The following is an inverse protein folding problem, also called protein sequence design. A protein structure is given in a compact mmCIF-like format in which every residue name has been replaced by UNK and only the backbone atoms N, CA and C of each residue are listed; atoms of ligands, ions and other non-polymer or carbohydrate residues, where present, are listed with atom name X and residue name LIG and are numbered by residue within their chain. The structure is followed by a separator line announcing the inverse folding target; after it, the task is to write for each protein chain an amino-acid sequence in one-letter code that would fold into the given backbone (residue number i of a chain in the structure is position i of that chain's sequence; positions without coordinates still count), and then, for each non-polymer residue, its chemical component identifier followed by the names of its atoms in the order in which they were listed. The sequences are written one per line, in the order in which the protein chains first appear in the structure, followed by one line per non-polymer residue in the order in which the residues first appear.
data_IF_836692367350
#
_entry.id   IF_836692367350
#
_cell.length_a   1.000
_cell.length_b   1.000
_cell.length_c   1.000
_cell.angle_alpha   90.00
_cell.angle_beta   90.00
_cell.angle_gamma   90.00
#
_symmetry.space_group_name_H-M   'P 1'
#
loop_
_entity.id
_entity.type
_entity.pdbx_description
1 polymer ?
#
# COMPACT_ATOMS: atom_id res chain seq x y z
N UNK A 1 2.23 -30.89 13.26
CA UNK A 1 1.88 -29.40 13.73
C UNK A 1 1.47 -28.94 12.42
N UNK A 2 0.37 -27.88 12.59
CA UNK A 2 -0.06 -27.40 11.45
C UNK A 2 1.40 -25.68 11.63
N UNK A 3 1.76 -25.67 10.66
CA UNK A 3 2.77 -24.14 10.69
C UNK A 3 1.44 -22.82 10.31
N UNK A 4 0.96 -22.61 11.21
CA UNK A 4 0.46 -21.45 11.81
C UNK A 4 1.08 -20.06 11.66
N UNK A 5 1.04 -19.43 10.86
CA UNK A 5 1.44 -18.13 11.50
C UNK A 5 1.39 -17.63 12.72
N UNK A 6 0.44 -17.57 13.10
CA UNK A 6 -0.54 -16.92 14.25
C UNK A 6 0.76 -17.47 15.92
N UNK A 7 1.52 -18.33 15.16
CA UNK A 7 2.39 -19.33 16.15
C UNK A 7 3.50 -18.70 16.34
N UNK A 8 3.54 -17.53 15.24
CA UNK A 8 5.01 -17.04 15.00
C UNK A 8 5.32 -15.72 15.93
N UNK A 9 6.48 -15.16 16.75
CA UNK A 9 6.51 -14.18 17.29
C UNK A 9 6.52 -13.19 16.19
N UNK A 10 7.23 -13.03 14.77
CA UNK A 10 7.18 -11.69 14.13
C UNK A 10 5.74 -11.82 13.70
N UNK A 11 4.97 -12.55 13.42
CA UNK A 11 3.46 -12.45 13.38
C UNK A 11 2.71 -11.60 14.07
N UNK A 12 2.95 -12.24 15.73
CA UNK A 12 2.33 -11.53 16.80
C UNK A 12 2.98 -10.16 17.23
N UNK A 13 4.15 -9.72 16.98
CA UNK A 13 4.19 -8.40 17.14
C UNK A 13 3.58 -7.92 15.46
N UNK A 14 3.98 -7.98 14.70
CA UNK A 14 3.39 -7.29 13.46
C UNK A 14 1.87 -6.54 13.84
N UNK A 15 1.11 -8.22 14.40
CA UNK A 15 -0.47 -7.97 14.26
C UNK A 15 -0.80 -6.70 15.85
N UNK A 16 0.21 -6.85 16.46
CA UNK A 16 0.05 -5.81 17.97
C UNK A 16 0.68 -4.13 17.64
N UNK A 17 1.66 -4.46 16.16
CA UNK A 17 1.54 -2.89 16.03
C UNK A 17 0.56 -2.55 14.97
N UNK A 18 0.13 -3.48 14.25
CA UNK A 18 -1.47 -3.18 13.29
C UNK A 18 -1.95 -2.03 14.60
N UNK A 19 -2.43 -3.52 15.14
CA UNK A 19 -3.43 -2.61 16.20
C UNK A 19 -3.32 -1.42 16.93
N UNK A 20 -2.35 -1.76 17.27
CA UNK A 20 -1.69 0.15 18.19
C UNK A 20 -1.65 1.42 17.32
N UNK A 21 -1.03 0.96 16.50
CA UNK A 21 -1.37 2.32 15.13
C UNK A 21 -2.08 2.61 14.15
N UNK A 22 -3.24 1.55 14.23
CA UNK A 22 -4.02 1.38 13.41
C UNK A 22 -5.54 2.68 13.42
N UNK A 23 -5.52 3.10 14.52
CA UNK A 23 -6.23 4.40 14.83
C UNK A 23 -5.78 5.78 14.06
N UNK A 24 -4.48 5.88 14.90
CA UNK A 24 -3.40 7.19 14.02
C UNK A 24 -3.50 7.09 12.77
N UNK A 25 -3.39 6.09 12.31
CA UNK A 25 -3.57 5.90 10.88
C UNK A 25 -4.82 6.03 10.04
N UNK A 26 -6.19 6.14 10.64
CA UNK A 26 -6.89 5.90 9.98
C UNK A 26 -7.16 7.26 10.33
N UNK A 27 -6.72 8.36 11.68
CA UNK A 27 -7.16 9.68 11.20
C UNK A 27 -6.59 10.54 10.76
N UNK A 28 -4.96 10.28 10.63
CA UNK A 28 -4.42 10.77 9.41
C UNK A 28 -4.84 10.45 7.75
N UNK A 29 -5.45 9.45 7.63
CA UNK A 29 -5.97 9.00 6.64
C UNK A 29 -7.16 9.81 6.09
N UNK A 30 -8.25 10.22 7.13
CA UNK A 30 -9.45 11.23 6.96
C UNK A 30 -8.93 12.85 7.02
N UNK A 31 -7.68 12.98 7.55
CA UNK A 31 -7.43 14.56 7.32
C UNK A 31 -6.60 14.35 6.04
N UNK A 32 -5.82 13.69 5.18
CA UNK A 32 -5.54 13.20 3.69
C UNK A 32 -6.73 13.50 2.72
N UNK A 33 -7.94 13.10 3.06
CA UNK A 33 -8.89 12.56 2.48
C UNK A 33 -9.73 14.25 2.19
N UNK A 34 -9.64 14.87 3.36
CA UNK A 34 -10.32 16.36 3.50
C UNK A 34 -9.86 17.09 3.31
N UNK A 35 -8.09 17.23 3.38
CA UNK A 35 -7.48 18.24 2.65
C UNK A 35 -7.85 18.42 1.22
N UNK A 36 -7.73 17.19 0.43
CA UNK A 36 -8.09 16.98 -1.18
C UNK A 36 -9.47 17.31 -1.27
N UNK A 37 -10.65 16.86 -0.40
CA UNK A 37 -12.17 17.94 -0.51
C UNK A 37 -12.14 19.14 -0.70
N UNK A 38 -11.21 20.16 -0.09
CA UNK A 38 -11.37 21.22 -0.08
C UNK A 38 -11.13 21.79 -1.82
N UNK A 39 -9.89 20.96 -2.37
CA UNK A 39 -9.70 21.01 -3.66
C UNK A 39 -10.33 20.44 -4.70
N UNK A 40 -11.26 20.23 -4.75
CA UNK A 40 -12.44 19.90 -5.48
C UNK A 40 -12.43 18.20 -6.24
N UNK A 41 -11.54 17.42 -6.26
CA UNK A 41 -11.28 16.22 -6.80
C UNK A 41 -10.25 15.47 -5.66
N UNK A 42 -10.80 14.40 -5.23
CA UNK A 42 -9.20 13.15 -4.59
C UNK A 42 -8.44 13.04 -6.00
N UNK A 43 -7.30 13.70 -6.18
CA UNK A 43 -6.02 13.17 -7.03
C UNK A 43 -5.27 11.96 -6.73
N UNK A 44 -4.47 11.43 -7.36
CA UNK A 44 -4.37 10.08 -7.18
C UNK A 44 -3.02 10.05 -6.37
N UNK A 45 -2.25 11.22 -6.32
CA UNK A 45 -1.21 11.36 -5.02
C UNK A 45 -1.88 11.17 -3.76
N UNK A 46 -3.04 11.69 -3.12
CA UNK A 46 -3.41 11.70 -2.04
C UNK A 46 -3.68 10.10 -1.42
N UNK A 47 -4.11 9.56 -2.72
CA UNK A 47 -4.39 7.74 -2.42
C UNK A 47 -2.99 7.22 -2.14
N UNK A 48 -1.52 8.06 -3.02
CA UNK A 48 -0.25 7.16 -2.82
C UNK A 48 0.64 7.42 -1.41
N UNK A 49 0.02 8.87 -1.12
CA UNK A 49 0.34 9.36 0.47
C UNK A 49 -0.39 8.80 1.27
N UNK A 50 -1.84 8.15 1.33
CA UNK A 50 -2.48 7.10 2.06
C UNK A 50 -1.53 5.88 2.76
N UNK A 51 -1.02 5.74 1.12
CA UNK A 51 -0.13 4.33 1.35
C UNK A 51 0.89 4.62 1.50
N UNK A 52 1.40 5.38 0.92
CA UNK A 52 2.89 5.62 1.74
C UNK A 52 2.87 5.66 3.64
N UNK A 53 1.70 6.39 4.36
CA UNK A 53 1.46 6.48 5.46
C UNK A 53 1.36 4.79 5.91
N UNK A 54 0.54 4.08 5.37
CA UNK A 54 0.25 3.05 5.79
C UNK A 54 1.32 2.01 5.95
N UNK A 55 2.34 1.69 5.06
CA UNK A 55 3.45 1.40 5.07
C UNK A 55 4.52 1.33 6.07
N UNK A 56 4.45 2.87 5.92
CA UNK A 56 5.51 3.49 6.88
C UNK A 56 5.11 3.52 8.72
N UNK A 57 3.77 3.48 8.96
CA UNK A 57 3.23 3.54 10.19
C UNK A 57 2.81 2.66 11.11
N UNK A 58 2.17 1.65 9.75
CA UNK A 58 1.17 0.64 10.03
C UNK A 58 1.76 -0.81 9.79
N UNK A 59 2.96 -0.92 9.03
CA UNK A 59 3.84 -1.79 8.40
C UNK A 59 5.02 -1.78 8.52
N UNK A 60 5.34 -0.71 8.95
CA UNK A 60 6.94 -0.49 9.87
C UNK A 60 8.12 -0.45 8.75
N UNK A 61 7.55 -0.34 7.63
CA UNK A 61 8.64 0.17 6.41
C UNK A 61 9.17 1.18 6.46
N UNK A 62 10.37 0.99 6.26
CA UNK A 62 11.39 2.68 6.29
C UNK A 62 11.39 3.43 5.34
N UNK A 63 11.06 4.41 5.18
CA UNK A 63 10.29 5.46 3.95
C UNK A 63 11.50 5.21 2.70
N UNK A 64 12.71 5.38 3.11
CA UNK A 64 13.83 5.01 2.40
C UNK A 64 13.86 3.36 0.98
N UNK A 65 13.04 2.56 1.50
CA UNK A 65 12.51 0.91 1.21
C UNK A 65 11.49 1.35 0.76
N UNK A 66 10.61 2.62 0.26
CA UNK A 66 9.22 2.94 -0.75
C UNK A 66 10.12 3.92 -1.71
N UNK A 67 9.91 3.14 -3.02
CA UNK A 67 10.24 3.70 -4.24
C UNK A 67 9.27 4.28 -5.08
N UNK A 68 9.27 5.91 -5.08
CA UNK A 68 8.23 6.16 -6.12
C UNK A 68 8.49 5.99 -7.69
N UNK A 69 7.40 5.61 -8.20
CA UNK A 69 7.22 5.65 -10.28
C UNK A 69 8.45 5.37 -10.73
N UNK A 70 9.10 3.72 -10.12
CA UNK A 70 10.12 2.89 -10.62
C UNK A 70 9.38 1.75 -11.21
N UNK A 71 9.69 1.77 -12.62
CA UNK A 71 9.79 1.39 -13.96
C UNK A 71 8.00 0.62 -14.12
N UNK A 72 7.26 2.06 -14.17
CA UNK A 72 5.97 1.79 -14.52
C UNK A 72 5.02 1.78 -13.68
N UNK A 73 5.64 1.70 -12.08
CA UNK A 73 4.80 1.10 -10.97
C UNK A 73 4.55 2.67 -9.92
N UNK A 74 3.24 3.00 -9.72
CA UNK A 74 3.14 3.92 -8.44
C UNK A 74 3.93 3.99 -7.39
N UNK A 75 4.41 3.08 -6.71
CA UNK A 75 5.01 2.27 -5.54
C UNK A 75 5.82 0.81 -5.84
N UNK A 76 7.26 1.00 -5.32
CA UNK A 76 7.97 -0.35 -5.02
C UNK A 76 8.28 -0.54 -3.87
N UNK A 77 7.49 -1.36 -3.31
CA UNK A 77 8.62 -1.93 -1.71
C UNK A 77 9.94 -2.87 -2.37
N UNK A 78 11.23 -2.24 -1.77
CA UNK A 78 12.12 -2.95 -1.82
C UNK A 78 12.95 -2.90 -0.43
N UNK A 79 13.54 -4.13 -0.07
CA UNK A 79 14.90 -4.11 1.33
C UNK A 79 16.10 -4.31 0.88
N UNK A 80 16.51 -3.98 0.90
CA UNK A 80 18.71 -4.37 0.81
C UNK A 80 18.28 -4.52 -0.53
N UNK A 81 17.94 -4.22 -1.44
CA UNK A 81 17.77 -4.33 -3.11
C UNK A 81 17.31 -5.59 -3.35
N UNK A 82 16.29 -5.84 -2.44
CA UNK A 82 15.50 -6.95 -3.54
C UNK A 82 13.79 -6.51 -2.90
N UNK A 83 13.40 -6.82 -4.51
CA UNK A 83 11.91 -5.85 -4.25
C UNK A 83 10.54 -7.25 -4.23
N UNK A 84 10.00 -6.69 -3.37
CA UNK A 84 8.91 -6.89 -2.43
C UNK A 84 7.81 -7.23 -3.09
N UNK A 85 7.50 -5.77 -3.48
CA UNK A 85 6.02 -5.49 -3.60
C UNK A 85 5.72 -4.24 -4.79
N UNK A 86 4.85 -4.29 -5.83
CA UNK A 86 4.84 -3.76 -6.52
C UNK A 86 2.94 -3.31 -6.23
N UNK A 87 2.88 -1.73 -6.17
CA UNK A 87 1.54 -1.18 -6.28
C UNK A 87 1.16 -0.40 -7.39
N UNK A 88 -0.07 -0.72 -7.99
CA UNK A 88 -0.65 0.12 -8.33
C UNK A 88 -1.67 1.08 -8.06
N UNK A 89 -1.74 2.32 -7.98
CA UNK A 89 -2.89 3.04 -6.69
C UNK A 89 -3.85 3.60 -8.03
N UNK A 90 -4.65 3.51 -7.55
CA UNK A 90 -5.77 4.34 -7.97
C UNK A 90 -6.55 5.26 -7.29
N UNK A 91 -7.38 6.47 -7.87
CA UNK A 91 -8.01 7.57 -7.17
C UNK A 91 -9.04 7.02 -5.83
N UNK A 92 -9.56 7.49 -4.81
CA UNK A 92 -10.00 7.01 -4.06
C UNK A 92 -11.49 6.82 -4.32
N UNK A 93 -11.94 5.20 -4.48
CA UNK A 93 -13.53 5.38 -5.20
C UNK A 93 -13.37 5.02 -6.48
N UNK A 94 -12.31 5.04 -7.58
CA UNK A 94 -12.29 4.75 -8.57
C UNK A 94 -12.86 2.99 -9.02
N UNK A 95 -12.65 2.42 -8.18
CA UNK A 95 -12.96 1.21 -8.28
C UNK A 95 -14.17 0.51 -7.55
N UNK A 96 -14.63 1.84 -6.97
CA UNK A 96 -16.02 1.38 -6.34
C UNK A 96 -17.04 1.15 -7.68
N UNK A 97 -17.64 -0.39 -6.87
CA UNK A 97 -18.55 -1.24 -7.74
C UNK A 97 -18.56 -1.48 -9.53
N UNK A 98 -17.04 -1.76 -9.54
CA UNK A 98 -16.68 -2.16 -11.12
C UNK A 98 -15.53 -3.68 -10.64
N UNK A 99 -15.94 -4.64 -11.24
CA UNK A 99 -15.10 -6.04 -10.73
C UNK A 99 -13.98 -5.61 -11.77
N UNK A 100 -14.62 -5.03 -13.30
CA UNK A 100 -13.82 -5.16 -14.49
C UNK A 100 -13.03 -4.33 -14.51
N UNK A 101 -13.24 -3.28 -13.44
CA UNK A 101 -12.08 -2.00 -13.22
C UNK A 101 -11.10 -2.66 -12.38
N UNK A 102 -11.05 -3.69 -10.78
CA UNK A 102 -10.82 -4.15 -10.39
C UNK A 102 -9.90 -5.12 -11.37
N UNK A 103 -10.30 -5.92 -12.06
CA UNK A 103 -9.43 -6.75 -12.66
C UNK A 103 -8.44 -6.83 -13.72
N UNK A 104 -8.98 -5.33 -13.98
CA UNK A 104 -7.98 -4.78 -15.14
C UNK A 104 -6.84 -4.01 -14.23
N UNK A 105 -6.80 -3.41 -12.91
CA UNK A 105 -6.36 -2.92 -12.10
C UNK A 105 -5.28 -4.62 -11.63
N UNK A 106 -5.83 -5.05 -11.07
CA UNK A 106 -4.95 -6.71 -10.60
C UNK A 106 -3.76 -7.04 -12.11
N UNK A 107 -4.58 -6.73 -13.34
CA UNK A 107 -4.09 -7.67 -14.25
C UNK A 107 -2.72 -6.73 -14.48
N UNK A 108 -2.69 -5.59 -14.60
CA UNK A 108 -1.63 -4.19 -14.84
C UNK A 108 -0.64 -5.00 -13.67
N UNK A 109 -0.76 -4.88 -12.82
CA UNK A 109 0.31 -4.93 -11.13
C UNK A 109 0.88 -6.08 -11.71
N UNK A 110 0.38 -7.18 -12.13
CA UNK A 110 0.47 -8.34 -11.89
C UNK A 110 1.98 -8.57 -13.43
N UNK A 111 1.34 -7.54 -14.11
CA UNK A 111 2.08 -7.79 -15.60
C UNK A 111 3.60 -6.93 -15.30
N UNK A 112 3.23 -5.73 -14.53
CA UNK A 112 4.29 -5.34 -13.61
C UNK A 112 5.01 -6.11 -13.23
N UNK A 113 4.62 -6.57 -11.92
CA UNK A 113 5.80 -7.34 -10.90
C UNK A 113 6.24 -8.20 -12.24
N UNK A 114 5.43 -9.29 -12.90
CA UNK A 114 6.59 -10.27 -13.76
C UNK A 114 7.82 -9.60 -14.35
N UNK A 115 7.42 -8.30 -15.12
CA UNK A 115 8.58 -7.65 -16.33
C UNK A 115 9.44 -7.02 -14.69
N UNK A 116 9.18 -6.68 -13.41
CA UNK A 116 9.68 -5.91 -12.66
C UNK A 116 10.96 -7.10 -11.61
N UNK A 117 10.60 -8.48 -12.18
CA UNK A 117 11.16 -9.47 -11.57
C UNK A 117 10.67 -9.49 -9.82
N UNK A 118 9.37 -9.45 -9.42
CA UNK A 118 9.59 -8.90 -7.99
C UNK A 118 8.81 -10.31 -7.79
N UNK A 119 9.53 -11.09 -6.33
CA UNK A 119 9.10 -12.35 -5.80
C UNK A 119 7.79 -12.51 -5.25
#
# INVERSE_FOLDING_TARGET
MKNSPEGLAGYRRGVERIHGTWRAFLDKRAERLEQQRRHGVAAERVAENILEDLFTQVLDWPLADLNNQVGYADLLLSSLGIKYLIIEVKRPGALAWNRRAVDRALDQALRYAAEQKVL
#
